data_IF_992658948429
#
_entry.id   IF_992658948429
#
_cell.length_a   1.000
_cell.length_b   1.000
_cell.length_c   1.000
_cell.angle_alpha   90.00
_cell.angle_beta   90.00
_cell.angle_gamma   90.00
#
_symmetry.space_group_name_H-M   'P 1'
#
loop_
_entity.id
_entity.type
_entity.pdbx_description
1 polymer ?
#
# COMPACT_ATOMS: atom_id res chain seq x y z
N UNK A 1 -20.48 -4.12 -4.64
CA UNK A 1 -20.24 -3.62 -3.62
C UNK A 1 -18.95 -3.45 -4.46
N UNK A 2 -17.94 -2.09 -4.97
CA UNK A 2 -16.96 -1.57 -5.84
C UNK A 2 -15.61 -1.81 -4.86
N UNK A 3 -14.58 -1.80 -5.83
CA UNK A 3 -13.63 -2.35 -5.60
C UNK A 3 -12.90 -0.97 -4.58
N UNK A 4 -13.37 -0.28 -3.63
CA UNK A 4 -12.66 0.85 -2.72
C UNK A 4 -11.48 0.77 -1.96
N UNK A 5 -10.74 -0.71 -1.95
CA UNK A 5 -10.50 -1.19 -1.05
C UNK A 5 -9.12 -0.92 -1.44
N UNK A 6 -8.50 -1.35 -2.76
CA UNK A 6 -7.35 -2.11 -3.13
C UNK A 6 -6.22 -0.40 -3.08
N UNK A 7 -7.22 0.55 -3.21
CA UNK A 7 -6.21 1.64 -3.15
C UNK A 7 -6.64 2.73 -1.90
N UNK A 8 -6.89 2.63 -0.98
CA UNK A 8 -7.16 3.10 0.61
C UNK A 8 -5.76 2.48 1.06
N UNK A 9 -5.38 1.39 0.84
CA UNK A 9 -4.69 0.24 1.82
C UNK A 9 -2.92 0.73 1.51
N UNK A 10 -2.90 1.40 0.58
CA UNK A 10 -1.27 1.79 0.05
C UNK A 10 -0.58 2.60 0.94
N UNK A 11 -1.74 3.51 2.42
CA UNK A 11 -1.69 4.48 2.61
C UNK A 11 -1.16 4.80 3.73
N UNK A 12 -0.62 3.89 4.63
CA UNK A 12 0.04 4.04 6.49
C UNK A 12 1.24 4.26 6.20
N UNK A 13 2.14 5.39 6.65
CA UNK A 13 3.58 5.34 7.34
C UNK A 13 3.73 6.71 7.99
N UNK A 14 4.14 6.40 9.22
CA UNK A 14 4.51 7.56 10.10
C UNK A 14 5.58 8.12 10.40
N UNK A 15 5.84 9.45 10.74
CA UNK A 15 6.80 10.37 11.61
C UNK A 15 8.17 10.90 11.55
N UNK A 16 8.42 11.36 10.98
CA UNK A 16 9.90 12.35 10.94
C UNK A 16 10.01 13.41 10.56
N UNK A 17 9.67 14.71 10.69
CA UNK A 17 9.61 16.06 10.46
C UNK A 17 11.04 16.34 9.06
N UNK A 18 10.89 16.28 7.87
CA UNK A 18 11.71 17.27 7.09
C UNK A 18 11.15 18.11 6.39
N UNK A 19 11.48 19.20 6.41
CA UNK A 19 11.73 20.39 5.83
C UNK A 19 12.92 20.13 4.21
N UNK A 20 11.86 20.36 3.41
CA UNK A 20 12.39 20.51 1.93
C UNK A 20 13.46 21.16 1.62
N UNK A 21 14.63 21.10 2.01
CA UNK A 21 15.89 21.90 1.37
C UNK A 21 16.65 20.86 0.41
N UNK A 22 16.77 21.25 -0.97
CA UNK A 22 17.56 20.39 -1.96
C UNK A 22 18.20 19.67 -1.73
N UNK A 23 17.50 18.06 -1.97
CA UNK A 23 18.38 17.04 -1.32
C UNK A 23 19.94 17.17 -2.23
N UNK A 24 20.95 17.48 -0.89
CA UNK A 24 22.50 17.36 -1.12
C UNK A 24 21.81 15.39 -1.09
N UNK A 25 22.93 15.14 -1.98
CA UNK A 25 22.99 13.70 -2.23
C UNK A 25 23.48 13.15 -0.69
N UNK A 26 22.81 12.23 -0.23
CA UNK A 26 22.85 11.36 0.89
C UNK A 26 23.91 10.61 1.15
N UNK A 27 24.86 10.00 2.26
CA UNK A 27 25.63 9.01 2.08
C UNK A 27 25.27 7.72 1.63
N UNK A 28 25.93 7.00 0.39
CA UNK A 28 25.94 5.39 -0.19
C UNK A 28 25.28 4.93 1.71
N UNK A 29 24.11 4.29 0.97
CA UNK A 29 23.05 3.50 1.65
C UNK A 29 23.59 2.47 1.54
N UNK A 30 23.99 1.43 1.99
CA UNK A 30 23.77 -0.58 1.60
C UNK A 30 22.40 -0.56 1.90
N UNK A 31 21.88 -1.33 1.00
CA UNK A 31 20.43 -1.71 1.77
C UNK A 31 20.67 -3.20 2.34
N UNK A 32 19.98 -3.14 3.02
CA UNK A 32 19.83 -3.89 4.30
C UNK A 32 19.58 -5.52 3.35
N UNK A 33 20.35 -6.54 4.13
CA UNK A 33 19.74 -8.11 3.56
C UNK A 33 18.05 -8.32 3.70
N UNK A 34 17.63 -9.02 2.76
CA UNK A 34 16.31 -8.95 2.78
C UNK A 34 15.94 -10.37 3.70
N UNK A 35 15.26 -10.47 4.21
CA UNK A 35 14.53 -11.59 5.17
C UNK A 35 14.25 -12.62 4.75
N UNK A 36 14.50 -13.75 5.23
CA UNK A 36 14.29 -15.29 5.10
C UNK A 36 12.69 -15.10 5.66
N UNK A 37 11.81 -15.93 5.16
CA UNK A 37 10.70 -16.88 4.83
C UNK A 37 11.33 -17.82 6.21
N UNK A 38 9.69 -17.37 7.36
CA UNK A 38 9.31 -18.65 8.31
C UNK A 38 8.23 -19.25 8.26
N UNK A 39 8.23 -20.26 8.32
CA UNK A 39 7.24 -21.34 8.26
C UNK A 39 5.98 -20.76 9.46
N UNK A 40 6.76 -21.01 10.38
CA UNK A 40 5.79 -20.50 11.69
C UNK A 40 5.43 -19.32 11.84
N UNK A 41 5.48 -18.06 10.93
CA UNK A 41 5.02 -17.06 10.76
C UNK A 41 4.19 -17.13 9.14
N UNK A 42 4.52 -17.24 8.52
CA UNK A 42 3.59 -17.29 6.55
C UNK A 42 3.93 -18.82 6.64
N UNK A 43 1.96 -19.33 6.35
CA UNK A 43 1.58 -20.67 5.63
C UNK A 43 1.26 -19.82 4.58
N UNK A 44 1.69 -20.74 3.58
CA UNK A 44 0.83 -20.72 2.25
C UNK A 44 -0.10 -21.71 1.84
N UNK A 45 -0.87 -21.23 1.52
CA UNK A 45 -2.13 -22.39 0.68
C UNK A 45 -3.05 -22.43 -0.62
N UNK A 46 -2.40 -23.19 -1.19
CA UNK A 46 -3.14 -22.65 -2.70
C UNK A 46 -4.43 -23.70 -2.92
N UNK A 47 -5.25 -23.32 -2.82
CA UNK A 47 -6.70 -24.30 -3.51
C UNK A 47 -6.91 -24.44 -4.96
N UNK A 48 -6.47 -25.49 -5.54
CA UNK A 48 -6.63 -25.32 -6.97
C UNK A 48 -8.04 -25.20 -7.16
N UNK A 49 -8.97 -26.12 -6.83
CA UNK A 49 -10.83 -25.95 -6.94
C UNK A 49 -10.91 -24.87 -6.94
N UNK A 50 -10.88 -24.00 -5.78
CA UNK A 50 -11.46 -22.87 -5.61
C UNK A 50 -10.66 -21.89 -6.51
N UNK A 51 -9.40 -21.95 -6.71
CA UNK A 51 -8.93 -21.18 -7.46
C UNK A 51 -8.51 -19.47 -6.46
N UNK A 52 -7.70 -19.78 -5.33
CA UNK A 52 -7.71 -19.17 -4.07
C UNK A 52 -5.94 -19.50 -4.15
N UNK A 53 -5.21 -18.46 -3.19
CA UNK A 53 -4.10 -18.85 -2.78
C UNK A 53 -4.49 -18.19 -1.33
N UNK A 54 -4.06 -18.79 0.00
CA UNK A 54 -4.36 -18.21 1.41
C UNK A 54 -2.69 -17.70 2.11
N UNK A 55 -2.62 -16.75 2.29
CA UNK A 55 -1.63 -16.41 3.02
C UNK A 55 -1.89 -15.95 4.54
N UNK A 56 -1.36 -17.39 5.29
CA UNK A 56 -1.85 -17.48 6.98
C UNK A 56 -0.74 -16.73 7.37
N UNK A 57 -1.07 -15.61 7.96
CA UNK A 57 0.12 -14.31 9.05
C UNK A 57 -0.30 -14.56 10.60
N UNK A 58 0.53 -14.86 11.16
CA UNK A 58 1.00 -15.66 12.59
C UNK A 58 1.44 -16.57 13.22
N UNK A 59 1.21 -17.23 14.18
CA UNK A 59 0.39 -16.36 15.21
C UNK A 59 0.90 -14.84 15.84
N UNK A 60 -0.19 -13.87 16.43
CA UNK A 60 0.35 -13.17 16.61
C UNK A 60 -0.31 -12.92 17.82
N UNK A 61 0.36 -12.49 19.30
CA UNK A 61 -0.10 -12.59 20.66
C UNK A 61 0.05 -10.63 20.75
N UNK A 62 -1.83 -10.24 20.70
CA UNK A 62 -1.75 -9.31 20.96
C UNK A 62 -1.61 -8.40 22.77
N UNK A 63 -1.01 -7.86 22.93
CA UNK A 63 -0.63 -7.12 24.41
C UNK A 63 -1.54 -5.79 24.45
N UNK A 64 -2.02 -5.29 25.73
CA UNK A 64 -2.88 -4.63 25.87
C UNK A 64 -1.92 -3.79 26.19
N UNK A 65 -0.41 -3.87 26.56
CA UNK A 65 0.22 -2.55 27.18
C UNK A 65 1.16 -1.73 26.14
N UNK A 66 0.60 -2.33 24.80
CA UNK A 66 1.48 -2.11 23.40
C UNK A 66 0.57 -1.45 22.56
N UNK A 67 0.48 -0.33 22.03
CA UNK A 67 -0.30 0.42 21.10
C UNK A 67 -1.12 -0.77 20.20
N UNK A 68 0.58 -0.63 19.04
CA UNK A 68 0.89 -1.60 18.19
C UNK A 68 1.47 -2.95 17.97
N UNK A 69 1.58 -4.11 17.42
CA UNK A 69 2.07 -5.22 17.68
C UNK A 69 2.58 -5.49 16.20
N UNK A 70 3.78 -5.18 15.77
CA UNK A 70 4.21 -5.76 14.18
C UNK A 70 5.10 -7.18 14.54
N UNK A 71 4.85 -7.68 13.44
CA UNK A 71 5.91 -9.08 13.17
C UNK A 71 6.68 -9.18 12.46
N UNK A 72 7.58 -9.73 12.41
CA UNK A 72 8.95 -9.08 11.62
C UNK A 72 8.48 -9.48 10.54
N UNK A 73 9.23 -8.47 8.94
CA UNK A 73 8.90 -8.97 7.86
C UNK A 73 9.53 -9.99 7.51
N UNK A 74 8.48 -10.85 6.40
CA UNK A 74 8.90 -12.34 6.03
C UNK A 74 8.59 -12.36 4.55
N UNK A 75 9.64 -13.37 4.07
CA UNK A 75 9.59 -13.19 2.90
C UNK A 75 8.83 -14.75 1.85
N UNK A 76 8.26 -14.51 1.12
CA UNK A 76 7.82 -15.45 1.16
C UNK A 76 7.66 -15.94 -0.80
N UNK A 77 6.76 -16.79 -1.48
CA UNK A 77 6.58 -16.75 -2.97
C UNK A 77 5.33 -17.49 -3.72
N UNK A 78 5.02 -16.54 -4.47
CA UNK A 78 3.97 -17.00 -5.10
C UNK A 78 4.02 -18.44 -5.55
N UNK A 79 2.88 -19.36 -5.30
CA UNK A 79 2.70 -20.72 -6.01
C UNK A 79 2.27 -21.05 -7.55
N UNK A 80 2.15 -19.74 -8.01
CA UNK A 80 1.09 -20.18 -9.36
C UNK A 80 1.42 -19.44 -10.58
N UNK A 81 1.87 -20.08 -11.67
CA UNK A 81 1.77 -18.66 -13.14
C UNK A 81 0.58 -18.43 -13.25
N UNK A 82 0.17 -17.31 -13.93
CA UNK A 82 -0.93 -16.66 -14.16
C UNK A 82 -1.24 -15.30 -13.37
N UNK A 83 -2.89 -14.98 -13.26
CA UNK A 83 -3.41 -13.47 -12.62
C UNK A 83 -3.84 -14.02 -11.55
N UNK A 84 -3.47 -12.59 -10.86
CA UNK A 84 -3.93 -12.27 -9.33
C UNK A 84 -5.22 -11.20 -9.69
N UNK A 85 -6.66 -11.82 -9.50
CA UNK A 85 -7.50 -10.91 -9.50
C UNK A 85 -8.34 -10.02 -8.38
N UNK A 86 -8.13 -10.70 -7.32
CA UNK A 86 -8.67 -9.85 -6.32
C UNK A 86 -7.92 -10.64 -5.36
N UNK A 87 -9.12 -9.93 -3.94
CA UNK A 87 -8.27 -10.28 -2.59
C UNK A 87 -9.91 -10.47 -1.81
N UNK A 88 -9.85 -10.89 -0.59
CA UNK A 88 -10.39 -11.50 0.63
C UNK A 88 -9.08 -10.85 2.29
N UNK A 89 -9.69 -10.31 3.06
CA UNK A 89 -8.87 -10.16 4.12
C UNK A 89 -9.30 -10.68 5.72
N UNK A 90 -9.27 -11.33 6.06
CA UNK A 90 -9.61 -11.94 7.58
C UNK A 90 -8.90 -12.02 8.42
N UNK A 91 -9.26 -11.64 9.77
CA UNK A 91 -8.57 -11.78 11.48
C UNK A 91 -9.67 -12.80 11.73
N UNK A 92 -8.82 -13.57 12.06
CA UNK A 92 -9.01 -15.08 13.04
C UNK A 92 -8.54 -15.26 14.57
N UNK A 93 -9.01 -15.75 15.51
CA UNK A 93 -8.29 -16.51 16.32
C UNK A 93 -7.92 -17.51 16.24
N UNK A 94 -6.84 -18.78 17.37
CA UNK A 94 -6.51 -19.72 16.90
C UNK A 94 -7.45 -21.14 17.10
N UNK A 95 -8.40 -20.68 17.20
CA UNK A 95 -9.93 -21.63 17.15
C UNK A 95 -10.03 -21.01 15.35
N UNK A 96 -9.61 -20.37 14.68
CA UNK A 96 -10.23 -20.42 13.45
C UNK A 96 -11.67 -19.36 13.63
N UNK A 97 -11.73 -18.30 14.87
CA UNK A 97 -13.07 -17.87 14.70
C UNK A 97 -12.69 -16.65 14.78
N UNK A 98 -13.62 -15.97 13.24
CA UNK A 98 -13.78 -14.45 12.91
C UNK A 98 -13.48 -13.63 14.10
N UNK A 99 -12.17 -12.81 13.87
CA UNK A 99 -12.06 -11.04 14.86
C UNK A 99 -12.32 -10.20 13.89
N UNK A 100 -12.69 -8.95 14.55
CA UNK A 100 -12.85 -7.42 13.89
C UNK A 100 -11.35 -7.71 12.91
N UNK A 101 -11.78 -6.62 11.81
CA UNK A 101 -10.82 -6.66 11.19
C UNK A 101 -10.35 -5.44 11.24
N UNK A 102 -10.27 -4.29 12.27
CA UNK A 102 -10.09 -3.22 12.99
C UNK A 102 -9.26 -3.88 13.68
N UNK A 103 -8.47 -4.89 14.23
CA UNK A 103 -7.67 -5.15 14.91
C UNK A 103 -6.25 -5.19 13.50
N UNK A 104 -6.54 -4.84 12.34
CA UNK A 104 -5.17 -4.89 11.93
C UNK A 104 -5.08 -3.22 11.63
N UNK A 105 -3.83 -2.83 11.82
CA UNK A 105 -3.37 -2.00 11.13
C UNK A 105 -2.91 -1.66 9.96
N UNK A 106 -2.14 -2.43 9.29
CA UNK A 106 -2.26 -2.77 8.13
C UNK A 106 -1.34 -3.85 7.97
N UNK A 107 -1.63 -4.35 6.42
CA UNK A 107 -0.38 -5.46 5.78
C UNK A 107 -0.22 -4.65 4.05
N UNK A 108 1.00 -4.94 3.79
CA UNK A 108 1.57 -4.97 2.30
C UNK A 108 1.91 -5.77 1.98
N UNK A 109 2.01 -6.30 0.88
CA UNK A 109 2.99 -7.25 -0.25
C UNK A 109 3.35 -6.22 -1.16
N UNK A 110 4.96 -6.81 -0.96
CA UNK A 110 5.85 -5.81 -1.41
C UNK A 110 6.79 -6.93 -2.55
N UNK A 111 6.98 -7.00 -4.28
CA UNK A 111 7.69 -7.53 -4.95
C UNK A 111 9.39 -7.10 -4.56
N UNK A 112 10.44 -7.48 -4.17
CA UNK A 112 11.61 -7.01 -3.62
C UNK A 112 12.65 -7.12 -5.39
N UNK A 113 11.65 -7.95 -5.95
CA UNK A 113 12.59 -7.66 -7.65
C UNK A 113 12.70 -6.67 -8.92
N UNK A 114 11.39 -6.22 -8.73
CA UNK A 114 11.05 -5.15 -9.79
C UNK A 114 10.31 -3.91 -9.12
N UNK A 115 10.80 -2.97 -10.00
CA UNK A 115 10.50 -1.38 -9.49
C UNK A 115 9.06 -1.21 -9.28
N UNK A 116 8.91 0.00 -8.39
CA UNK A 116 7.52 0.81 -8.45
C UNK A 116 7.08 1.88 -9.99
N UNK A 117 6.11 1.86 -10.46
CA UNK A 117 5.60 2.74 -11.62
C UNK A 117 6.64 4.33 -11.51
N UNK A 118 6.41 4.84 -10.38
CA UNK A 118 7.39 6.00 -10.49
C UNK A 118 8.12 6.60 -9.37
N UNK A 119 8.42 5.76 -8.80
CA UNK A 119 10.04 5.83 -7.75
C UNK A 119 10.80 4.41 -8.09
N UNK A 120 11.82 4.78 -7.74
CA UNK A 120 13.26 3.63 -8.19
C UNK A 120 13.13 2.35 -6.40
N UNK A 121 11.93 2.40 -6.14
CA UNK A 121 11.97 1.48 -4.77
C UNK A 121 11.09 0.33 -5.12
N UNK A 122 11.31 -0.60 -4.28
CA UNK A 122 10.42 -1.93 -4.83
C UNK A 122 9.08 -1.66 -4.91
N UNK A 123 8.21 -2.24 -5.86
CA UNK A 123 6.74 -2.51 -6.25
C UNK A 123 5.89 -2.72 -4.77
N UNK A 124 5.07 -1.82 -4.89
CA UNK A 124 3.89 -2.49 -3.99
C UNK A 124 2.94 -3.16 -4.48
N UNK A 125 3.27 -4.61 -4.34
CA UNK A 125 2.04 -5.49 -4.70
C UNK A 125 0.03 -5.27 -4.63
N UNK A 126 0.38 -4.88 -3.09
CA UNK A 126 -1.38 -5.23 -2.32
C UNK A 126 -0.88 -4.36 -1.44
N UNK A 127 -2.24 -4.02 -0.58
CA UNK A 127 -1.81 -3.44 0.78
C UNK A 127 -3.13 -3.92 1.21
N UNK A 128 -3.61 -3.80 2.74
CA UNK A 128 -4.96 -3.81 3.65
C UNK A 128 -4.93 -3.19 4.78
N UNK A 129 -5.68 -2.20 4.94
CA UNK A 129 -6.07 -1.82 6.59
C UNK A 129 -7.78 -2.22 6.71
N UNK A 130 -8.39 -1.46 6.96
CA UNK A 130 -9.78 -1.49 7.16
C UNK A 130 -10.31 -2.48 5.87
N UNK A 131 -9.55 -2.37 4.80
CA UNK A 131 -9.94 -3.00 3.99
C UNK A 131 -10.16 -4.73 3.79
N UNK A 132 -11.74 -5.29 3.21
CA UNK A 132 -12.22 -6.38 4.07
C UNK A 132 -11.84 -7.47 2.28
N UNK A 133 -11.83 -6.54 1.06
CA UNK A 133 -11.99 -7.35 0.06
C UNK A 133 -11.90 -6.09 -1.32
N UNK A 134 -11.57 -6.86 -2.46
CA UNK A 134 -11.39 -5.94 -3.81
C UNK A 134 -11.27 -6.85 -5.24
N UNK A 135 -11.57 -6.75 -6.07
CA UNK A 135 -11.61 -7.56 -7.57
C UNK A 135 -11.33 -6.41 -8.41
N UNK A 136 -10.56 -6.83 -9.33
CA UNK A 136 -10.48 -6.15 -11.43
C UNK A 136 -11.22 -7.10 -11.73
N UNK A 137 -11.98 -6.35 -13.05
CA UNK A 137 -12.97 -7.37 -13.65
C UNK A 137 -11.91 -8.53 -14.28
N UNK A 138 -12.60 -9.92 -14.47
CA UNK A 138 -11.71 -10.79 -15.41
C UNK A 138 -10.75 -10.51 -16.04
N UNK A 139 -11.15 -9.65 -16.80
CA UNK A 139 -10.60 -9.57 -18.53
C UNK A 139 -9.13 -8.54 -18.11
N UNK A 140 -8.54 -8.35 -16.87
CA UNK A 140 -7.67 -7.95 -16.31
C UNK A 140 -7.26 -8.75 -15.07
N UNK A 141 -5.43 -8.63 -14.75
CA UNK A 141 -4.80 -9.47 -13.76
C UNK A 141 -3.54 -8.91 -13.42
N UNK A 142 -2.90 -8.79 -12.29
CA UNK A 142 -1.86 -8.59 -11.75
C UNK A 142 -1.44 -10.05 -12.35
N UNK A 143 0.02 -10.36 -13.52
CA UNK A 143 0.54 -11.27 -13.49
C UNK A 143 1.55 -12.08 -12.46
N UNK A 144 1.63 -12.79 -12.59
CA UNK A 144 2.37 -13.83 -11.27
C UNK A 144 3.46 -14.87 -12.21
N UNK A 145 4.39 -15.02 -11.94
CA UNK A 145 5.12 -16.59 -11.80
C UNK A 145 5.33 -16.95 -10.89
N UNK A 146 5.59 -18.66 -10.53
CA UNK A 146 5.79 -19.20 -9.68
C UNK A 146 7.34 -19.23 -9.00
N UNK A 147 7.11 -19.01 -8.11
CA UNK A 147 8.30 -18.89 -7.31
C UNK A 147 8.93 -16.94 -7.20
N UNK A 148 7.81 -16.34 -7.67
CA UNK A 148 7.76 -14.81 -7.36
C UNK A 148 7.75 -14.17 -6.10
N UNK A 149 8.93 -13.91 -5.40
CA UNK A 149 9.53 -13.39 -4.03
C UNK A 149 8.25 -12.35 -3.71
N UNK A 150 7.76 -12.20 -2.52
CA UNK A 150 7.30 -11.47 -1.88
C UNK A 150 7.49 -11.15 -0.50
N UNK A 151 7.83 -10.03 -0.02
CA UNK A 151 8.05 -9.10 1.15
C UNK A 151 6.69 -9.21 2.00
N UNK A 152 6.37 -9.69 3.21
CA UNK A 152 5.35 -9.47 3.80
C UNK A 152 5.52 -8.34 4.88
N UNK A 153 4.86 -7.49 5.07
CA UNK A 153 4.79 -6.22 6.91
C UNK A 153 3.29 -6.21 6.95
N UNK A 154 3.35 -6.54 8.56
CA UNK A 154 1.53 -6.58 8.77
C UNK A 154 1.98 -6.11 10.26
N UNK A 155 0.95 -5.06 10.99
CA UNK A 155 1.04 -4.60 11.71
C UNK A 155 -0.09 -4.56 12.52
N UNK A 156 -0.30 -4.75 13.66
CA UNK A 156 -1.88 -4.66 14.23
C UNK A 156 -2.21 -3.82 15.48
N UNK A 157 -3.52 -3.58 15.50
CA UNK A 157 -3.88 -2.70 16.29
C UNK A 157 -3.73 -3.44 17.71
N UNK A 158 -3.57 -3.26 19.22
CA UNK A 158 -2.92 -3.53 20.14
C UNK A 158 -3.73 -3.10 21.17
N UNK A 159 -3.99 -2.25 21.24
CA UNK A 159 -4.98 -1.37 22.39
C UNK A 159 -6.39 -1.87 22.00
N UNK A 160 -6.58 -2.41 20.83
CA UNK A 160 -8.14 -2.92 20.47
C UNK A 160 -8.49 -3.90 21.27
N UNK A 161 -7.12 -4.64 21.69
CA UNK A 161 -7.62 -6.11 21.52
C UNK A 161 -8.63 -5.86 23.38
N UNK A 162 -9.03 -4.99 24.25
CA UNK A 162 -9.72 -4.74 25.48
C UNK A 162 -11.45 -5.25 25.01
N UNK A 163 -11.77 -5.03 23.74
CA UNK A 163 -12.82 -5.30 22.82
C UNK A 163 -13.09 -6.45 22.58
N UNK A 164 -11.94 -7.19 22.80
CA UNK A 164 -12.03 -9.23 22.58
C UNK A 164 -12.18 -9.02 23.92
N UNK A 165 -13.72 -9.50 24.46
CA UNK A 165 -14.41 -10.26 25.59
C UNK A 165 -13.18 -11.37 25.80
N UNK A 166 -12.83 -11.40 27.39
CA UNK A 166 -11.98 -11.99 28.33
C UNK A 166 -9.95 -11.72 27.47
N UNK A 167 -9.62 -11.53 28.94
CA UNK A 167 -8.07 -11.07 28.87
C UNK A 167 -7.21 -12.10 28.87
N UNK A 168 -7.76 -13.52 27.89
CA UNK A 168 -6.31 -14.11 27.90
C UNK A 168 -5.79 -13.85 26.68
N UNK A 169 -4.76 -14.52 26.98
CA UNK A 169 -4.02 -13.54 25.30
C UNK A 169 -4.39 -14.52 24.29
N UNK A 170 -5.19 -13.88 23.53
CA UNK A 170 -5.32 -14.67 21.94
C UNK A 170 -4.44 -14.60 20.87
N UNK A 171 -3.78 -15.47 20.32
CA UNK A 171 -3.12 -15.67 18.72
C UNK A 171 -4.00 -14.80 17.91
N UNK A 172 -3.89 -14.18 17.48
CA UNK A 172 -4.86 -14.04 16.57
C UNK A 172 -3.24 -13.98 14.95
N UNK A 173 -4.18 -14.21 13.78
CA UNK A 173 -4.20 -14.67 12.45
C UNK A 173 -4.63 -13.75 11.86
N UNK A 174 -4.05 -13.60 10.60
CA UNK A 174 -4.09 -12.38 9.50
C UNK A 174 -4.31 -13.52 8.40
N UNK A 175 -5.48 -13.62 7.30
CA UNK A 175 -5.48 -14.79 6.32
C UNK A 175 -6.24 -13.40 5.62
N UNK A 176 -4.91 -13.34 4.23
CA UNK A 176 -5.03 -12.84 3.31
C UNK A 176 -5.48 -13.45 1.77
N UNK A 177 -6.48 -13.86 1.30
CA UNK A 177 -6.91 -14.92 -0.15
C UNK A 177 -6.84 -14.30 -1.16
N UNK A 178 -6.00 -14.20 -1.79
CA UNK A 178 -5.78 -13.88 -3.33
C UNK A 178 -7.28 -14.97 -3.88
N UNK A 179 -7.69 -14.19 -5.35
CA UNK A 179 -8.46 -15.62 -6.56
C UNK A 179 -7.34 -15.40 -7.53
N UNK A 180 -7.56 -16.10 -8.18
CA UNK A 180 -6.71 -16.28 -9.25
C UNK A 180 -7.13 -17.08 -10.51
N UNK A 181 -6.59 -16.64 -12.00
CA UNK A 181 -6.35 -17.61 -13.31
C UNK A 181 -5.17 -17.79 -13.57
N UNK A 182 -5.18 -19.17 -14.46
CA UNK A 182 -3.35 -20.12 -14.47
C UNK A 182 -3.47 -19.74 -16.10
N UNK A 183 -2.08 -19.13 -16.13
CA UNK A 183 -2.00 -19.66 -18.09
C UNK A 183 -2.75 -20.63 -18.79
N UNK A 184 -2.63 -20.34 -19.90
CA UNK A 184 -3.38 -21.41 -20.73
C UNK A 184 -4.99 -21.91 -20.52
N UNK A 185 -5.44 -21.69 -18.94
CA UNK A 185 -6.92 -21.87 -18.55
C UNK A 185 -7.98 -20.86 -19.56
N UNK A 186 -7.90 -20.25 -19.38
CA UNK A 186 -9.11 -19.76 -20.31
C UNK A 186 -8.90 -18.99 -22.12
N UNK A 187 -9.70 -18.94 -22.69
CA UNK A 187 -9.64 -19.09 -24.22
C UNK A 187 -8.37 -17.48 -24.23
N UNK A 188 -9.18 -16.63 -23.34
CA UNK A 188 -8.45 -15.23 -23.68
C UNK A 188 -7.82 -14.98 -21.98
N UNK A 189 -6.72 -15.09 -22.11
CA UNK A 189 -5.07 -14.41 -21.39
C UNK A 189 -6.61 -12.88 -20.87
N UNK A 190 -6.03 -12.69 -19.46
CA UNK A 190 -6.39 -11.82 -18.98
C UNK A 190 -4.94 -10.30 -19.21
N UNK A 191 -5.25 -9.12 -19.45
CA UNK A 191 -4.15 -8.39 -20.10
C UNK A 191 -3.71 -7.83 -18.67
N UNK A 192 -2.63 -7.35 -18.81
CA UNK A 192 -1.50 -7.23 -17.63
C UNK A 192 -1.83 -6.04 -16.81
N UNK A 193 -2.54 -5.57 -15.79
CA UNK A 193 -2.55 -4.47 -15.03
C UNK A 193 -1.62 -4.69 -13.89
N UNK A 194 -1.14 -3.24 -12.94
CA UNK A 194 -0.11 -3.33 -12.09
C UNK A 194 -0.74 -1.93 -11.20
N UNK A 195 -0.86 -2.41 -9.90
CA UNK A 195 -1.08 -1.57 -8.66
C UNK A 195 -0.05 -0.05 -8.99
N UNK A 196 -0.18 1.18 -8.87
CA UNK A 196 0.96 2.27 -8.15
C UNK A 196 0.21 2.77 -7.28
N UNK A 197 1.20 3.45 -6.64
CA UNK A 197 1.12 4.63 -5.58
C UNK A 197 2.07 5.74 -6.17
N UNK A 198 1.27 7.11 -5.37
CA UNK A 198 2.13 8.62 -5.34
C UNK A 198 1.59 9.18 -4.18
N UNK A 199 2.79 9.87 -3.53
CA UNK A 199 2.83 10.47 -2.26
C UNK A 199 3.20 12.11 -2.46
N UNK A 200 2.33 13.23 -1.86
CA UNK A 200 2.93 14.24 -1.89
C UNK A 200 4.61 14.67 -1.14
N UNK A 201 4.75 13.90 -0.35
CA UNK A 201 6.09 13.88 0.08
C UNK A 201 7.06 12.68 -0.47
N UNK A 202 6.65 12.45 -1.53
CA UNK A 202 7.44 11.59 -2.81
C UNK A 202 7.18 9.81 -1.88
N UNK A 203 8.67 9.16 -2.40
CA UNK A 203 8.41 7.53 -1.89
C UNK A 203 9.01 7.31 -0.92
N UNK A 204 10.33 7.95 -0.40
CA UNK A 204 10.82 7.79 0.45
C UNK A 204 10.57 8.54 2.17
N UNK A 205 10.67 8.49 3.40
CA UNK A 205 10.53 8.45 4.34
C UNK A 205 8.67 8.71 4.90
N UNK A 206 8.24 9.80 6.03
CA UNK A 206 7.36 10.42 6.89
C UNK A 206 5.94 10.45 5.31
N UNK A 207 5.19 10.12 5.27
CA UNK A 207 4.12 10.24 4.27
C UNK A 207 3.24 11.56 4.99
N UNK A 208 3.61 11.77 6.28
CA UNK A 208 2.54 13.28 6.76
C UNK A 208 3.21 14.19 7.28
N UNK A 209 2.91 15.52 7.39
CA UNK A 209 3.47 16.70 7.28
C UNK A 209 2.62 18.01 7.85
N UNK A 210 2.90 18.67 8.88
CA UNK A 210 2.59 19.62 9.25
C UNK A 210 1.38 20.50 8.55
N UNK A 211 0.28 20.53 8.68
CA UNK A 211 -0.98 21.62 7.93
C UNK A 211 -0.93 22.74 8.87
N UNK A 212 -0.84 23.97 8.53
CA UNK A 212 -0.85 24.76 9.64
C UNK A 212 -2.04 25.60 9.11
N UNK A 213 -2.39 26.19 10.53
CA UNK A 213 -4.04 27.53 10.18
C UNK A 213 -3.80 27.99 8.40
N UNK A 214 -5.22 28.12 7.95
CA UNK A 214 -5.78 28.38 6.87
C UNK A 214 -4.78 27.46 5.58
N UNK A 215 -5.38 28.02 4.22
CA UNK A 215 -4.53 27.31 3.39
C UNK A 215 -3.16 26.69 3.68
N UNK A 216 -3.60 25.77 2.91
CA UNK A 216 -1.91 25.11 2.47
C UNK A 216 -1.67 24.03 1.73
N UNK A 217 -0.76 23.90 0.77
CA UNK A 217 -0.10 22.96 -0.46
C UNK A 217 0.34 22.23 -0.53
N UNK A 218 0.67 20.70 -0.57
CA UNK A 218 1.72 19.96 -0.77
C UNK A 218 1.83 19.50 -2.06
N UNK A 219 2.98 19.17 -2.65
CA UNK A 219 2.98 18.36 -3.61
C UNK A 219 4.20 17.68 -4.28
N UNK A 220 4.28 16.65 -5.08
CA UNK A 220 5.56 15.69 -5.42
C UNK A 220 5.35 15.63 -6.64
N UNK A 221 6.68 15.50 -7.55
CA UNK A 221 6.60 14.82 -9.18
C UNK A 221 7.26 14.21 -9.39
N UNK A 222 6.67 13.35 -10.41
CA UNK A 222 7.54 11.87 -11.24
C UNK A 222 7.56 11.34 -12.53
N UNK A 223 7.68 10.85 -13.32
CA UNK A 223 7.41 10.18 -14.24
C UNK A 223 7.27 8.66 -14.44
N UNK A 224 6.25 7.88 -15.06
CA UNK A 224 6.51 6.31 -14.74
C UNK A 224 7.16 6.02 -15.39
N UNK A 225 7.72 4.57 -14.90
CA UNK A 225 8.88 3.87 -16.16
C UNK A 225 8.41 3.50 -17.20
N UNK A 226 7.13 3.52 -17.27
CA UNK A 226 6.39 2.79 -18.59
C UNK A 226 5.15 3.33 -19.37
N UNK A 227 4.61 3.45 -20.39
CA UNK A 227 3.64 3.59 -20.72
C UNK A 227 2.71 2.69 -20.36
N UNK A 228 1.27 3.79 -20.01
CA UNK A 228 0.20 2.79 -19.72
C UNK A 228 -1.43 3.53 -19.58
N UNK A 229 -2.35 3.04 -19.30
CA UNK A 229 -3.71 3.66 -18.81
C UNK A 229 -3.68 3.40 -17.62
N UNK A 230 -4.13 4.57 -16.37
CA UNK A 230 -4.40 4.65 -16.01
C UNK A 230 -6.31 4.17 -15.82
N UNK A 231 -6.31 2.98 -15.25
CA UNK A 231 -7.59 2.40 -15.17
C UNK A 231 -8.25 2.34 -13.70
N UNK A 232 -7.95 2.86 -12.58
CA UNK A 232 -8.63 3.42 -11.03
C UNK A 232 -7.62 4.09 -10.33
N UNK A 233 -8.18 4.89 -10.03
CA UNK A 233 -7.55 5.91 -9.11
C UNK A 233 -7.97 6.36 -7.53
N UNK A 234 -7.80 6.28 -6.38
CA UNK A 234 -8.44 6.24 -5.27
C UNK A 234 -7.34 7.60 -4.48
N UNK A 235 -7.26 7.91 -3.53
CA UNK A 235 -6.61 8.07 -2.65
C UNK A 235 -6.58 8.52 -1.19
N UNK A 236 -6.22 8.98 -0.24
CA UNK A 236 -5.67 8.87 1.31
C UNK A 236 -5.52 10.31 1.82
N UNK A 237 -6.36 11.08 2.45
CA UNK A 237 -5.85 12.62 2.96
C UNK A 237 -6.46 12.23 4.34
N UNK A 238 -6.05 13.01 5.28
CA UNK A 238 -6.38 13.74 6.64
C UNK A 238 -7.70 14.31 6.28
N UNK A 239 -7.77 15.04 7.90
CA UNK A 239 -8.93 15.97 7.86
C UNK A 239 -8.22 17.81 7.25
N UNK A 240 -9.70 18.02 6.78
CA UNK A 240 -9.58 19.46 6.16
C UNK A 240 -8.73 19.34 5.08
N UNK A 241 -8.47 18.54 4.43
CA UNK A 241 -7.86 18.10 2.76
C UNK A 241 -9.35 18.61 1.90
N UNK A 242 -9.23 19.93 1.03
CA UNK A 242 -10.27 19.90 0.14
C UNK A 242 -9.93 19.71 -1.05
N UNK A 243 -8.92 19.24 -1.80
CA UNK A 243 -8.57 18.75 -2.80
C UNK A 243 -7.17 17.67 -2.35
N UNK A 244 -8.01 16.62 -3.96
CA UNK A 244 -6.39 15.87 -3.91
C UNK A 244 -6.38 15.48 -5.56
N UNK A 245 -4.83 16.01 -6.34
CA UNK A 245 -5.30 15.91 -7.81
C UNK A 245 -3.91 15.13 -8.14
N UNK A 246 -4.15 14.67 -9.77
CA UNK A 246 -3.36 14.10 -10.38
C UNK A 246 -3.01 15.02 -11.73
N UNK A 247 -1.66 15.59 -11.90
CA UNK A 247 -1.81 16.92 -12.84
C UNK A 247 -0.45 16.05 -13.99
N UNK A 248 -0.91 15.62 -15.35
CA UNK A 248 0.39 15.82 -16.34
C UNK A 248 0.54 17.25 -16.42
N UNK A 249 1.99 17.75 -16.14
CA UNK A 249 2.64 18.83 -16.24
C UNK A 249 3.22 19.14 -17.03
N UNK A 250 3.31 18.15 -18.30
CA UNK A 250 4.37 18.14 -19.35
C UNK A 250 3.07 18.85 -20.34
N UNK A 251 1.49 18.58 -20.50
CA UNK A 251 0.72 18.55 -21.29
C UNK A 251 0.02 19.82 -20.97
N UNK A 252 -0.30 20.00 -19.54
CA UNK A 252 -0.99 20.80 -18.84
C UNK A 252 -2.20 20.55 -18.36
N UNK A 253 -2.67 19.09 -18.61
CA UNK A 253 -4.20 18.03 -18.52
C UNK A 253 -3.79 17.84 -17.31
N UNK A 254 -5.54 18.05 -16.53
CA UNK A 254 -6.11 17.09 -15.04
C UNK A 254 -6.10 15.95 -15.25
N UNK A 255 -5.29 14.84 -15.12
CA UNK A 255 -5.57 13.71 -15.34
C UNK A 255 -6.57 12.99 -14.49
N UNK A 256 -6.45 13.52 -13.16
CA UNK A 256 -7.57 13.03 -11.77
C UNK A 256 -7.77 14.59 -10.73
N UNK A 257 -8.82 14.25 -10.63
CA UNK A 257 -9.40 15.11 -9.07
C UNK A 257 -9.97 14.63 -8.53
N UNK A 258 -10.09 15.03 -7.40
CA UNK A 258 -11.21 14.95 -6.04
C UNK A 258 -11.39 15.90 -5.09
N UNK A 259 -12.54 16.40 -5.20
CA UNK A 259 -12.59 16.61 -2.90
C UNK A 259 -13.24 15.66 -2.47
N UNK A 260 -12.39 15.74 -1.21
CA UNK A 260 -12.69 14.64 -0.20
C UNK A 260 -14.36 14.65 0.32
N UNK A 261 -15.35 13.63 0.35
CA UNK A 261 -16.48 13.97 1.59
C UNK A 261 -15.59 14.07 3.22
N UNK A 262 -16.46 15.23 3.53
CA UNK A 262 -16.04 15.69 4.47
C UNK A 262 -17.40 16.09 5.36
N UNK A 263 -17.37 15.83 7.06
CA UNK A 263 -18.60 16.54 7.52
C UNK A 263 -18.37 17.79 7.83
N UNK A 264 -18.87 18.33 8.60
CA UNK A 264 -19.78 20.13 8.78
C UNK A 264 -17.97 20.45 9.41
N UNK A 265 -17.01 19.71 10.28
CA UNK A 265 -16.23 20.09 11.46
C UNK A 265 -14.98 19.75 10.25
N UNK A 266 -14.91 19.22 9.24
CA UNK A 266 -13.79 19.29 8.02
C UNK A 266 -13.21 17.74 8.39
N UNK A 267 -13.84 17.08 8.82
CA UNK A 267 -13.21 15.07 9.39
C UNK A 267 -13.77 14.91 7.94
N UNK A 268 -13.12 13.91 7.42
CA UNK A 268 -12.60 13.13 6.11
C UNK A 268 -13.57 11.81 6.52
N UNK A 269 -14.51 11.55 5.72
CA UNK A 269 -15.53 10.67 5.83
C UNK A 269 -14.92 9.53 4.58
N UNK A 270 -14.29 9.69 3.51
CA UNK A 270 -13.56 8.98 2.57
C UNK A 270 -13.60 9.27 1.41
N UNK A 271 -12.72 8.98 0.47
CA UNK A 271 -12.27 9.53 -1.09
C UNK A 271 -13.20 8.51 -1.68
N UNK A 272 -13.83 9.01 -2.68
CA UNK A 272 -14.60 8.46 -4.00
C UNK A 272 -13.20 7.52 -4.88
N UNK A 273 -13.61 6.29 -4.96
CA UNK A 273 -12.58 5.52 -6.13
C UNK A 273 -13.51 5.88 -7.33
N UNK A 274 -12.37 6.00 -8.16
CA UNK A 274 -13.05 6.41 -10.18
C UNK A 274 -12.58 5.52 -10.62
N UNK A 275 -13.55 4.06 -10.66
CA UNK A 275 -12.83 3.07 -11.75
C UNK A 275 -13.59 3.47 -12.99
N UNK A 276 -12.50 2.88 -14.22
CA UNK A 276 -12.08 3.42 -15.45
C UNK A 276 -12.63 1.99 -16.44
N UNK A 277 -12.87 0.69 -16.13
CA UNK A 277 -12.28 -0.08 -16.73
C UNK A 277 -13.58 -0.55 -18.26
N UNK A 278 -14.44 0.24 -18.19
CA UNK A 278 -15.63 -0.21 -19.35
C UNK A 278 -14.79 1.33 -20.39
N UNK A 279 -14.08 1.95 -19.75
CA UNK A 279 -13.55 3.31 -20.82
C UNK A 279 -12.25 2.73 -21.05
N UNK A 280 -11.34 3.28 -21.84
CA UNK A 280 -9.93 3.32 -22.59
C UNK A 280 -9.19 4.02 -21.27
N UNK A 281 -9.38 3.88 -20.38
CA UNK A 281 -8.60 4.39 -18.86
C UNK A 281 -8.02 6.05 -19.48
N UNK A 282 -7.27 6.78 -18.58
CA UNK A 282 -6.50 7.86 -19.06
C UNK A 282 -5.14 7.54 -19.01
N UNK A 283 -4.82 7.78 -20.63
CA UNK A 283 -3.27 7.41 -20.90
C UNK A 283 -1.98 8.32 -20.08
N UNK A 284 -1.08 7.84 -19.68
CA UNK A 284 0.00 8.34 -19.29
C UNK A 284 0.97 7.94 -20.42
N UNK A 285 2.28 8.85 -20.18
CA UNK A 285 3.47 8.41 -20.39
C UNK A 285 4.58 8.56 -20.00
N UNK A 286 5.95 7.38 -20.37
CA UNK A 286 6.93 7.56 -19.24
C UNK A 286 7.76 8.76 -19.43
N UNK A 287 7.38 9.41 -20.39
CA UNK A 287 8.44 10.93 -21.48
C UNK A 287 7.52 12.33 -20.64
N UNK A 288 6.70 11.94 -19.86
CA UNK A 288 5.93 13.01 -19.18
C UNK A 288 6.54 13.10 -17.75
N UNK A 289 6.07 14.19 -17.61
CA UNK A 289 6.12 14.46 -15.92
C UNK A 289 4.65 14.95 -15.23
N UNK A 290 4.42 13.94 -14.23
CA UNK A 290 3.40 14.14 -13.49
C UNK A 290 3.32 14.29 -12.00
N UNK A 291 2.53 15.78 -11.84
CA UNK A 291 2.29 16.08 -10.20
C UNK A 291 1.44 15.42 -9.41
N UNK A 292 0.99 14.63 -8.23
CA UNK A 292 0.64 14.69 -7.01
C UNK A 292 0.56 16.24 -6.35
N UNK A 293 -0.91 16.26 -6.03
CA UNK A 293 -1.41 17.83 -5.77
C UNK A 293 -2.08 17.20 -4.37
N UNK A 294 -1.96 17.98 -3.06
CA UNK A 294 -2.92 18.14 -2.39
C UNK A 294 -3.10 19.64 -1.62
N UNK A 295 -4.12 19.63 -1.44
CA UNK A 295 -4.52 21.49 -1.01
C UNK A 295 -5.70 21.28 0.91
N UNK A 296 -5.19 21.21 1.25
CA UNK A 296 -5.90 22.14 3.20
C UNK A 296 -6.54 23.15 3.05
N UNK A 297 -7.13 23.70 3.82
CA UNK A 297 -7.89 24.56 4.42
C UNK A 297 -8.22 24.13 6.07
N UNK A 298 -7.47 24.41 6.98
CA UNK A 298 -7.15 24.29 8.40
C UNK A 298 -7.70 25.61 8.97
N UNK A 299 -9.27 25.69 9.66
CA UNK A 299 -9.82 26.46 10.09
C UNK A 299 -9.52 26.22 11.89
N UNK A 300 -8.44 25.76 12.38
CA UNK A 300 -7.83 26.25 13.55
C UNK A 300 -6.79 27.09 13.59
N UNK A 301 -7.25 27.74 14.67
CA UNK A 301 -5.75 28.42 15.19
C UNK A 301 -4.54 27.76 15.14
N UNK A 302 -4.52 26.61 15.35
CA UNK A 302 -3.16 25.78 15.44
C UNK A 302 -3.28 24.56 14.47
N UNK A 303 -1.88 24.01 14.09
CA UNK A 303 -1.79 23.22 12.99
C UNK A 303 -2.70 22.19 13.23
N UNK A 304 -2.92 21.15 12.20
CA UNK A 304 -4.39 19.89 12.52
C UNK A 304 -3.55 18.94 12.82
N UNK A 305 -4.30 18.72 14.18
CA UNK A 305 -3.51 17.39 15.20
C UNK A 305 -3.06 16.38 14.44
N UNK A 306 -3.72 15.69 13.06
CA UNK A 306 -3.36 15.04 12.88
C UNK A 306 -2.41 15.18 11.31
N UNK A 307 -1.79 16.10 11.25
CA UNK A 307 -1.09 16.20 10.25
C UNK A 307 -1.80 16.34 9.02
N UNK A 308 -1.10 16.28 7.56
CA UNK A 308 -1.58 15.93 6.36
C UNK A 308 -1.03 14.98 5.94
N UNK A 309 -1.99 14.61 4.79
CA UNK A 309 -1.28 13.62 3.96
C UNK A 309 -2.07 13.85 2.82
N UNK A 310 -1.39 13.31 1.64
CA UNK A 310 -2.09 13.95 0.20
C UNK A 310 -1.53 12.21 -0.69
N UNK A 311 -2.55 11.26 -0.83
CA UNK A 311 -1.95 10.47 -1.77
C UNK A 311 -2.99 9.45 -2.63
N UNK A 312 -2.22 8.98 -3.40
CA UNK A 312 -3.11 8.40 -4.80
C UNK A 312 -2.74 6.88 -4.89
N UNK A 313 -3.64 6.27 -4.82
CA UNK A 313 -3.23 4.42 -5.57
C UNK A 313 -3.92 4.29 -6.40
N UNK A 314 -3.27 3.74 -7.49
CA UNK A 314 -4.22 3.35 -8.67
C UNK A 314 -3.85 2.27 -9.32
N UNK A 315 -4.52 1.69 -10.26
CA UNK A 315 -4.23 0.16 -11.42
C UNK A 315 -3.97 1.01 -12.40
N UNK A 316 -2.92 0.83 -13.04
CA UNK A 316 -2.39 1.00 -14.29
C UNK A 316 -2.62 -0.23 -15.56
N UNK A 317 -2.95 -0.37 -16.28
CA UNK A 317 -3.02 -1.11 -17.49
C UNK A 317 -2.08 -0.81 -18.55
N UNK A 318 -1.45 -1.89 -18.49
CA UNK A 318 -0.17 -2.00 -19.47
C UNK A 318 -0.14 -2.73 -20.88
N UNK A 319 0.58 -2.46 -21.93
CA UNK A 319 0.74 -3.42 -22.78
C UNK A 319 1.56 -4.79 -22.53
N UNK A 320 0.86 -5.68 -23.02
CA UNK A 320 1.29 -7.65 -22.58
C UNK A 320 2.89 -7.41 -23.49
N UNK A 321 3.74 -7.87 -22.50
CA UNK A 321 4.83 -8.16 -22.51
C UNK A 321 6.25 -6.70 -22.72
N UNK A 322 5.27 -5.93 -22.26
CA UNK A 322 6.02 -4.77 -21.52
C UNK A 322 6.99 -4.84 -20.62
N UNK A 323 8.44 -4.51 -20.91
CA UNK A 323 9.48 -4.69 -20.14
C UNK A 323 9.40 -3.83 -18.78
N UNK A 324 9.19 -4.39 -17.84
CA UNK A 324 8.91 -3.79 -16.44
C UNK A 324 10.44 -3.33 -16.03
N UNK A 325 10.73 -2.60 -15.53
CA UNK A 325 12.07 -1.89 -15.11
C UNK A 325 12.24 -3.00 -13.57
N UNK A 326 13.37 -3.45 -13.41
CA UNK A 326 13.47 -3.91 -12.54
C UNK A 326 14.43 -3.30 -11.74
N UNK A 327 14.10 -3.52 -10.56
CA UNK A 327 15.04 -2.67 -8.97
C UNK A 327 16.19 -2.89 -9.19
N UNK A 328 17.23 -1.72 -8.96
CA UNK A 328 18.51 -1.48 -8.92
C UNK A 328 19.02 -1.62 -7.55
N UNK A 329 19.20 -2.41 -6.69
CA UNK A 329 20.03 -2.52 -5.27
C UNK A 329 20.91 -1.18 -5.23
N UNK A 330 21.66 -1.01 -6.06
CA UNK A 330 22.60 -0.11 -5.82
C UNK A 330 22.19 1.57 -5.63
N UNK A 331 20.32 1.48 -5.83
CA UNK A 331 19.50 2.69 -5.34
C UNK A 331 19.74 3.48 -3.89
N UNK A 332 19.82 4.57 -3.85
CA UNK A 332 20.14 4.84 -2.22
C UNK A 332 18.68 5.28 -2.17
N UNK A 333 17.79 5.34 -2.78
CA UNK A 333 16.58 5.45 -2.45
C UNK A 333 15.56 4.13 -1.98
N UNK A 334 16.36 3.03 -2.85
CA UNK A 334 15.64 1.72 -2.56
C UNK A 334 16.09 1.36 -1.38
N UNK A 335 17.57 1.56 -1.07
CA UNK A 335 17.79 1.11 0.20
C UNK A 335 17.57 1.97 1.53
N UNK A 336 17.00 3.00 1.26
CA UNK A 336 16.37 3.60 2.21
C UNK A 336 14.86 3.67 2.38
N UNK A 337 14.44 3.07 1.80
CA UNK A 337 13.01 2.51 1.60
C UNK A 337 12.57 1.19 1.85
N UNK A 338 13.89 0.36 1.46
CA UNK A 338 13.72 -1.20 2.33
C UNK A 338 14.33 -1.08 3.55
N UNK A 339 15.21 -0.32 4.35
CA UNK A 339 15.67 0.37 5.97
C UNK A 339 14.24 0.54 6.32
N UNK A 340 13.63 1.54 5.55
CA UNK A 340 12.07 1.52 6.67
C UNK A 340 11.25 0.50 6.54
N UNK A 341 10.85 -0.06 5.66
CA UNK A 341 10.20 -1.27 5.49
C UNK A 341 10.35 -2.49 6.53
N UNK A 342 12.37 -2.55 7.00
CA UNK A 342 12.38 -3.26 7.76
C UNK A 342 12.50 -2.78 9.46
N UNK A 343 12.80 -1.61 9.28
CA UNK A 343 13.21 -0.71 10.59
C UNK A 343 12.07 0.02 11.22
N UNK A 344 10.53 0.24 10.33
CA UNK A 344 9.55 0.33 11.11
C UNK A 344 9.26 -0.17 12.83
N UNK A 345 10.49 -0.14 13.64
CA UNK A 345 10.66 0.21 15.01
C UNK A 345 9.76 1.57 14.94
N UNK A 346 9.24 1.43 16.30
CA UNK A 346 8.44 3.15 16.70
C UNK A 346 9.39 3.62 17.30
N UNK A 347 10.04 5.06 16.98
CA UNK A 347 10.62 6.06 18.20
C UNK A 347 9.43 5.71 19.41
N UNK A 348 10.51 5.14 20.44
CA UNK A 348 10.94 5.03 21.90
C UNK A 348 10.18 3.59 22.24
N UNK A 349 10.94 2.54 22.30
CA UNK A 349 10.78 2.21 23.60
C UNK A 349 12.57 1.12 23.66
N UNK A 350 13.09 0.50 24.76
CA UNK A 350 14.33 0.28 25.28
C UNK A 350 14.49 -1.56 24.86
N UNK A 351 15.42 -1.84 24.57
CA UNK A 351 15.86 -3.03 24.24
C UNK A 351 14.99 -4.33 25.65
N UNK A 352 14.08 -4.65 25.29
CA UNK A 352 13.77 -6.42 26.27
C UNK A 352 13.57 -7.36 25.25
N UNK A 353 14.47 -7.73 24.56
CA UNK A 353 13.99 -9.67 24.24
C UNK A 353 15.80 -9.76 24.90
N UNK A 354 15.70 -11.04 25.89
CA UNK A 354 15.75 -12.38 26.08
C UNK A 354 15.27 -12.69 27.11
N UNK A 355 15.50 -14.34 27.38
CA UNK A 355 14.86 -15.71 26.70
C UNK A 355 13.46 -15.67 26.97
#
# INVERSE_FOLDING_TARGET
MTLACLLAALALFGTAASTQAQQTRPPTVTPPDLPTGRDDLIRVERDAAAHTIEYVIGPVRLRPDVANVRIPVQMTSLPIDGWLHGFTVAMRDGDGLPLPLELLDHVTFIDPDDRELFSPVARRVFAAADTRRGAVPGLIGYPVEAGDRLLIAAEFHSLQADSIADGERREVFLHVTFTFSLEGENLIEPRNVYPFHLDVMGFVGDRTFVVPPGKSMRSWQGSPAVDGRVMALGGHVHDFATRLRLVDVTRGDVIWEIAPGSDRDGRVEGIPIHEMWWGLGRAISAAHLYRIEVEYDNPLPLPAPAGGRGEIGGIILVEKGIAWPKLNPADPDYARDLANVLAERRPTEPDSFAP
#
